data_IF_136509882032
#
_entry.id   IF_136509882032
#
_cell.length_a   1.000
_cell.length_b   1.000
_cell.length_c   1.000
_cell.angle_alpha   90.00
_cell.angle_beta   90.00
_cell.angle_gamma   90.00
#
_symmetry.space_group_name_H-M   'P 1'
#
loop_
_entity.id
_entity.type
_entity.pdbx_description
1 polymer ?
#
# COMPACT_ATOMS: atom_id res chain seq x y z
N UNK A 1 -57.21 7.51 28.87
CA UNK A 1 -56.64 6.04 29.52
C UNK A 1 -55.46 5.36 28.93
N UNK A 2 -54.29 5.51 28.95
CA UNK A 2 -52.48 5.48 28.52
C UNK A 2 -52.74 4.06 28.92
N UNK A 3 -52.98 3.04 28.71
CA UNK A 3 -52.24 1.33 28.59
C UNK A 3 -50.66 1.68 29.25
N UNK A 4 -50.37 1.76 30.12
CA UNK A 4 -48.86 1.43 30.24
C UNK A 4 -48.19 -0.09 29.93
N UNK A 5 -48.12 -0.13 29.25
CA UNK A 5 -47.49 -1.19 28.57
C UNK A 5 -46.17 -1.32 29.06
N UNK A 6 -46.15 -2.50 29.93
CA UNK A 6 -44.69 -2.74 30.88
C UNK A 6 -44.04 -3.68 30.12
N UNK A 7 -43.11 -3.19 29.53
CA UNK A 7 -42.42 -3.64 28.57
C UNK A 7 -41.32 -4.54 29.60
N UNK A 8 -41.01 -6.10 29.88
CA UNK A 8 -39.78 -7.09 30.27
C UNK A 8 -38.68 -6.27 30.14
N UNK A 9 -38.27 -6.11 31.04
CA UNK A 9 -36.24 -5.39 30.60
C UNK A 9 -35.49 -6.23 30.02
N UNK A 10 -36.17 -7.52 29.24
CA UNK A 10 -35.62 -9.07 28.98
C UNK A 10 -35.73 -8.43 26.61
N UNK A 11 -36.89 -7.73 26.90
CA UNK A 11 -37.14 -7.37 25.59
C UNK A 11 -36.45 -5.99 25.43
N UNK A 12 -35.92 -5.13 26.05
CA UNK A 12 -35.49 -4.06 26.26
C UNK A 12 -33.94 -4.11 25.70
N UNK A 13 -33.47 -5.41 26.73
CA UNK A 13 -32.03 -5.77 26.45
C UNK A 13 -31.95 -6.38 24.92
N UNK A 14 -33.06 -7.12 24.50
CA UNK A 14 -33.00 -8.04 23.05
C UNK A 14 -32.99 -6.94 21.97
N UNK A 15 -34.17 -5.63 22.09
CA UNK A 15 -34.17 -4.55 21.56
C UNK A 15 -32.59 -3.82 20.46
N UNK A 16 -32.19 -3.50 22.07
CA UNK A 16 -30.44 -2.98 21.90
C UNK A 16 -29.68 -3.33 21.39
N UNK A 17 -29.72 -5.15 21.76
CA UNK A 17 -28.45 -5.96 21.17
C UNK A 17 -28.49 -6.12 19.68
N UNK A 18 -29.72 -6.20 19.14
CA UNK A 18 -30.20 -6.57 17.97
C UNK A 18 -29.96 -5.15 16.91
N UNK A 19 -30.61 -3.61 17.59
CA UNK A 19 -29.96 -2.80 16.90
C UNK A 19 -28.24 -2.39 17.04
N UNK A 20 -27.96 -2.88 17.84
CA UNK A 20 -26.14 -2.52 17.93
C UNK A 20 -25.50 -4.04 16.80
N UNK A 21 -26.16 -5.04 16.64
CA UNK A 21 -26.02 -5.75 15.47
C UNK A 21 -26.09 -5.07 14.19
N UNK A 22 -27.19 -4.73 14.39
CA UNK A 22 -27.61 -4.17 13.22
C UNK A 22 -27.07 -3.18 12.54
N UNK A 23 -26.98 -2.21 13.23
CA UNK A 23 -25.92 -1.02 13.35
C UNK A 23 -24.62 -1.26 12.72
N UNK A 24 -23.76 -2.15 13.62
CA UNK A 24 -22.70 -2.78 13.43
C UNK A 24 -21.84 -3.42 11.46
N UNK A 25 -23.37 -4.31 11.51
CA UNK A 25 -23.47 -4.21 10.37
C UNK A 25 -23.62 -3.85 9.17
N UNK A 26 -24.31 -2.58 9.50
CA UNK A 26 -24.97 -1.83 8.37
C UNK A 26 -23.70 -0.48 8.51
N UNK A 27 -22.64 -0.57 9.50
CA UNK A 27 -21.87 0.04 9.03
C UNK A 27 -20.31 -0.45 8.79
N UNK A 28 -20.15 -1.57 8.01
CA UNK A 28 -19.06 -2.46 7.33
C UNK A 28 -19.54 -2.13 6.33
N UNK A 29 -20.69 -1.99 5.49
CA UNK A 29 -21.13 -1.99 3.90
C UNK A 29 -20.46 -0.77 3.84
N UNK A 30 -20.16 0.40 4.75
CA UNK A 30 -19.83 1.54 3.91
C UNK A 30 -17.93 1.73 3.52
N UNK A 31 -17.51 0.79 4.03
CA UNK A 31 -16.34 1.08 4.02
C UNK A 31 -15.47 -0.48 3.13
N UNK A 32 -16.03 -0.07 1.61
CA UNK A 32 -15.44 -0.27 0.16
C UNK A 32 -14.26 0.43 -0.17
N UNK A 33 -13.08 0.36 0.08
CA UNK A 33 -11.90 1.43 -0.64
C UNK A 33 -12.40 1.54 -1.82
N UNK A 34 -13.15 2.49 -1.65
CA UNK A 34 -13.03 3.37 -3.43
C UNK A 34 -11.58 3.92 -3.57
N UNK A 35 -10.99 2.74 -4.01
CA UNK A 35 -9.66 3.61 -4.33
C UNK A 35 -9.64 4.32 -5.88
N UNK A 36 -9.55 5.49 -5.83
CA UNK A 36 -9.81 6.57 -6.72
C UNK A 36 -8.93 5.79 -7.88
N UNK A 37 -10.03 5.71 -9.08
CA UNK A 37 -9.23 5.78 -10.48
C UNK A 37 -8.06 5.78 -10.95
N UNK A 38 -7.80 7.55 -10.28
CA UNK A 38 -6.43 8.39 -10.34
C UNK A 38 -5.41 7.72 -9.30
N UNK A 39 -5.61 7.67 -8.31
CA UNK A 39 -5.00 6.31 -7.37
C UNK A 39 -4.24 5.19 -8.27
N UNK A 40 -5.42 4.46 -8.50
CA UNK A 40 -4.66 3.15 -9.35
C UNK A 40 -4.02 3.84 -10.01
N UNK A 41 -4.26 4.33 -11.06
CA UNK A 41 -3.70 4.99 -11.89
C UNK A 41 -2.26 5.41 -11.77
N UNK A 42 -2.02 6.24 -10.52
CA UNK A 42 -0.97 6.41 -9.96
C UNK A 42 0.28 5.31 -9.68
N UNK A 43 -0.45 4.37 -9.18
CA UNK A 43 -0.14 3.22 -8.89
C UNK A 43 0.34 2.48 -9.68
N UNK A 44 -0.03 2.13 -10.73
CA UNK A 44 0.19 1.50 -12.26
C UNK A 44 1.66 1.95 -12.43
N UNK A 45 1.48 3.77 -12.37
CA UNK A 45 3.00 4.16 -13.21
C UNK A 45 3.58 4.14 -12.45
N UNK A 46 3.51 4.31 -10.96
CA UNK A 46 4.84 3.56 -9.74
C UNK A 46 5.56 2.70 -10.03
N UNK A 47 4.64 1.60 -9.88
CA UNK A 47 5.15 0.19 -10.72
C UNK A 47 6.01 0.10 -12.03
N UNK A 48 5.53 1.03 -12.87
CA UNK A 48 6.20 0.61 -14.06
C UNK A 48 7.52 1.40 -14.17
N UNK A 49 7.71 2.24 -13.35
CA UNK A 49 8.99 3.04 -13.34
C UNK A 49 9.92 2.43 -12.19
N UNK A 50 9.08 1.42 -11.44
CA UNK A 50 10.56 0.68 -10.73
C UNK A 50 10.54 -0.67 -11.37
N UNK A 51 9.97 -1.09 -12.45
CA UNK A 51 10.49 -2.44 -13.36
C UNK A 51 11.50 -1.70 -13.89
N UNK A 52 11.41 -0.77 -14.82
CA UNK A 52 12.04 -0.04 -15.47
C UNK A 52 13.81 0.56 -14.66
N UNK A 53 13.64 0.89 -13.73
CA UNK A 53 14.74 1.19 -12.84
C UNK A 53 15.61 -0.03 -12.79
N UNK A 54 14.63 -0.81 -12.23
CA UNK A 54 15.46 -2.71 -11.87
C UNK A 54 16.23 -2.99 -13.58
N UNK A 55 14.88 -3.15 -14.34
CA UNK A 55 16.26 -3.43 -15.88
C UNK A 55 17.14 -2.80 -16.20
N UNK A 56 17.32 -1.48 -15.89
CA UNK A 56 18.70 -0.66 -15.56
C UNK A 56 19.77 -0.79 -15.27
N UNK A 57 19.48 -1.45 -14.18
CA UNK A 57 20.87 -1.79 -13.32
C UNK A 57 21.74 -2.66 -13.90
N UNK A 58 21.42 -3.74 -14.96
CA UNK A 58 21.62 -4.78 -15.72
C UNK A 58 22.04 -4.08 -17.18
N UNK A 59 22.01 -3.00 -17.49
CA UNK A 59 22.33 -2.48 -18.21
C UNK A 59 23.60 -2.57 -19.13
N UNK A 60 24.13 -2.19 -20.11
CA UNK A 60 25.64 -2.42 -20.56
C UNK A 60 26.77 -1.34 -20.23
N UNK A 61 25.70 0.42 -20.89
CA UNK A 61 26.16 1.32 -20.62
C UNK A 61 26.20 1.20 -18.73
N UNK A 62 27.86 1.91 -18.21
CA UNK A 62 27.59 1.93 -17.25
C UNK A 62 27.26 2.88 -16.37
N UNK A 63 27.48 4.01 -17.26
CA UNK A 63 26.74 5.49 -16.78
C UNK A 63 24.74 5.50 -16.67
N UNK A 64 24.69 4.47 -17.28
CA UNK A 64 22.99 4.21 -17.10
C UNK A 64 22.55 3.25 -15.93
N UNK A 65 23.62 1.99 -15.52
CA UNK A 65 24.00 1.47 -13.84
C UNK A 65 24.64 2.90 -12.85
N UNK A 66 25.01 3.44 -12.72
CA UNK A 66 25.55 4.35 -12.00
C UNK A 66 24.08 5.42 -11.70
N UNK A 67 23.39 5.81 -12.56
CA UNK A 67 22.43 6.77 -12.68
C UNK A 67 21.08 5.74 -11.97
N UNK A 68 20.49 4.43 -12.03
CA UNK A 68 19.98 3.37 -11.74
C UNK A 68 19.62 3.48 -10.51
N UNK A 69 21.62 3.30 -9.88
CA UNK A 69 21.82 2.70 -8.52
C UNK A 69 21.37 4.22 -7.96
N UNK A 70 21.67 5.14 -7.93
CA UNK A 70 21.25 6.39 -7.26
C UNK A 70 19.95 6.63 -7.15
N UNK A 71 19.38 6.30 -8.21
CA UNK A 71 17.88 6.96 -7.93
C UNK A 71 17.01 5.49 -6.61
N UNK A 72 17.55 4.38 -6.74
CA UNK A 72 17.19 3.39 -5.74
C UNK A 72 17.13 4.14 -4.24
N UNK A 73 18.43 4.58 -3.65
CA UNK A 73 18.45 5.26 -2.36
C UNK A 73 17.33 6.16 -1.97
N UNK A 74 17.14 7.46 -2.77
CA UNK A 74 15.91 8.15 -2.66
C UNK A 74 14.27 7.96 -2.63
N UNK A 75 14.47 6.55 -3.08
CA UNK A 75 12.96 6.09 -3.67
C UNK A 75 12.36 5.45 -2.38
N UNK A 76 13.33 5.20 -1.26
CA UNK A 76 13.05 4.20 -0.19
C UNK A 76 12.27 2.70 -0.23
N UNK A 77 12.04 2.66 -1.54
CA UNK A 77 11.51 1.16 -1.76
C UNK A 77 12.31 -0.03 -0.72
N UNK A 78 11.91 -1.20 -0.11
CA UNK A 78 12.69 -2.14 0.14
C UNK A 78 13.04 -2.91 -0.66
N UNK A 79 12.56 -3.44 -1.95
CA UNK A 79 13.24 -3.75 -2.90
C UNK A 79 14.60 -3.31 -3.51
N UNK A 80 14.82 -1.84 -2.87
CA UNK A 80 16.10 -1.50 -3.38
C UNK A 80 17.46 -2.16 -2.67
N UNK A 81 16.95 -3.31 -1.03
CA UNK A 81 18.32 -3.41 -0.45
C UNK A 81 18.65 -4.27 -1.56
N UNK A 82 18.14 -5.83 -2.07
CA UNK A 82 18.91 -6.76 -2.83
C UNK A 82 19.47 -6.06 -4.13
N UNK A 83 19.11 -5.20 -4.81
CA UNK A 83 19.34 -4.34 -6.13
C UNK A 83 20.67 -3.43 -5.46
N UNK A 84 20.58 -2.95 -4.60
CA UNK A 84 22.00 -2.00 -4.32
C UNK A 84 23.11 -2.59 -3.93
N UNK A 85 22.67 -4.15 -2.84
CA UNK A 85 23.80 -5.06 -2.88
C UNK A 85 24.49 -5.73 -4.24
N UNK A 86 23.39 -6.04 -4.94
CA UNK A 86 24.59 -6.20 -6.47
C UNK A 86 25.31 -5.56 -7.11
N UNK A 87 24.77 -3.95 -6.69
CA UNK A 87 25.40 -3.30 -7.35
C UNK A 87 26.87 -2.83 -6.47
N UNK A 88 26.82 -3.17 -5.56
CA UNK A 88 28.05 -2.95 -4.72
C UNK A 88 28.95 -4.00 -5.48
N UNK A 89 28.84 -5.17 -6.03
CA UNK A 89 29.63 -5.90 -6.69
C UNK A 89 29.68 -5.16 -8.14
N UNK A 90 29.50 -4.46 -9.15
CA UNK A 90 29.65 -3.73 -10.11
C UNK A 90 31.22 -3.81 -10.05
N UNK A 91 31.93 -4.24 -11.47
CA UNK A 91 33.13 -4.53 -11.91
C UNK A 91 33.48 -2.36 -11.94
N UNK A 92 32.81 -1.67 -12.02
CA UNK A 92 32.63 -0.51 -12.53
C UNK A 92 33.11 0.16 -11.08
N UNK A 93 33.83 1.31 -10.74
CA UNK A 93 33.99 1.61 -9.53
C UNK A 93 32.52 2.50 -9.37
N UNK A 94 32.54 3.74 -10.03
CA UNK A 94 31.13 4.17 -9.98
C UNK A 94 30.07 3.71 -10.20
N UNK A 95 29.71 2.80 -10.52
CA UNK A 95 28.40 1.99 -10.34
C UNK A 95 28.70 1.80 -8.02
N UNK A 96 29.62 1.31 -7.99
CA UNK A 96 29.52 1.01 -6.44
C UNK A 96 29.60 2.28 -5.56
N UNK A 97 29.70 3.17 -6.01
CA UNK A 97 29.86 4.16 -5.08
C UNK A 97 28.17 5.17 -5.12
N UNK A 98 27.90 4.51 -6.22
CA UNK A 98 26.47 4.97 -6.25
C UNK A 98 25.42 4.01 -5.66
N UNK A 99 25.76 2.87 -5.22
CA UNK A 99 25.03 1.71 -4.75
C UNK A 99 24.78 2.04 -3.04
#
# INVERSE_FOLDING_TARGET
>A
MPASLTMPKSLIRTCLLSWGMCAALSAQAAQAPSVDPEEKARAVLGARALSLLHAAMVHEDSDVRVMAAEQWGPIGNPAAKPVLARALKDPIPAVRIAA
#
